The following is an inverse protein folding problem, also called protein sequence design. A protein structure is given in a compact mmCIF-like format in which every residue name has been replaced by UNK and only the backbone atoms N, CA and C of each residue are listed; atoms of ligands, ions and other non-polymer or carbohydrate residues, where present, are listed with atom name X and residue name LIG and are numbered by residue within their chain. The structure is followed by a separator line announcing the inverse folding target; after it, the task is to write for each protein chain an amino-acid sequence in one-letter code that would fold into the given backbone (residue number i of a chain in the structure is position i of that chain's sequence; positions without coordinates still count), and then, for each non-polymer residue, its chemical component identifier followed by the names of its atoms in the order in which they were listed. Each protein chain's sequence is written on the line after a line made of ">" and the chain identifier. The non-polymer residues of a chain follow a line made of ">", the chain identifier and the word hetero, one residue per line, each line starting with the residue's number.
data_IF_914060522639
#
_entry.id   IF_914060522639
#
_cell.length_a   1.000
_cell.length_b   1.000
_cell.length_c   1.000
_cell.angle_alpha   90.00
_cell.angle_beta   90.00
_cell.angle_gamma   90.00
#
_symmetry.space_group_name_H-M   'P 1'
#
loop_
_entity.id
_entity.type
_entity.pdbx_description
1 polymer ?
#
# COMPACT_ATOMS: atom_id res chain seq x y z
N UNK A 1 10.57 -7.31 6.69
CA UNK A 1 10.52 -5.88 6.24
C UNK A 1 10.02 -4.96 6.91
N UNK A 2 11.18 -3.46 6.39
CA UNK A 2 10.46 -2.82 7.38
C UNK A 2 9.33 -1.82 6.61
N UNK A 3 8.49 -1.46 7.59
CA UNK A 3 7.53 -0.42 6.79
C UNK A 3 7.90 0.81 6.41
N UNK A 4 7.99 1.17 4.82
CA UNK A 4 8.02 2.34 4.59
C UNK A 4 7.46 3.42 5.19
N UNK A 5 7.87 4.75 5.40
CA UNK A 5 7.43 5.84 6.00
C UNK A 5 7.35 6.78 4.96
N UNK A 6 6.29 7.55 4.73
CA UNK A 6 5.56 8.21 4.15
C UNK A 6 5.58 9.71 4.51
N UNK A 7 5.73 10.85 3.75
CA UNK A 7 5.81 12.15 4.15
C UNK A 7 4.24 12.43 4.45
N UNK A 8 4.00 13.27 5.31
CA UNK A 8 2.35 13.31 5.89
C UNK A 8 2.69 15.01 5.43
N UNK A 9 1.70 15.55 4.86
CA UNK A 9 2.08 16.74 4.20
C UNK A 9 0.13 16.85 4.25
N UNK A 10 0.03 18.42 3.93
CA UNK A 10 -1.27 18.79 3.41
C UNK A 10 -1.59 19.77 2.07
N UNK A 11 -1.85 18.68 1.79
CA UNK A 11 -2.07 19.05 0.34
C UNK A 11 -3.18 18.04 -0.49
N UNK A 12 -4.09 18.87 -1.54
CA UNK A 12 -5.30 18.28 -2.34
C UNK A 12 -4.75 16.40 -2.52
N UNK A 13 -5.72 15.73 -2.11
CA UNK A 13 -5.56 14.31 -2.54
C UNK A 13 -4.83 13.21 -2.18
N UNK A 14 -3.89 14.00 -0.34
CA UNK A 14 -3.11 13.14 -0.21
C UNK A 14 -4.23 12.13 0.74
N UNK A 15 -3.63 11.07 0.82
CA UNK A 15 -4.22 9.63 1.20
C UNK A 15 -4.39 9.66 2.59
N UNK A 16 -5.54 9.27 3.27
CA UNK A 16 -5.92 9.23 4.38
C UNK A 16 -5.03 8.11 4.78
N UNK A 17 -4.01 8.77 6.16
CA UNK A 17 -3.36 7.65 6.86
C UNK A 17 -3.96 6.22 7.55
N UNK A 18 -4.78 6.31 8.13
CA UNK A 18 -5.76 4.82 8.35
C UNK A 18 -6.21 3.86 7.68
N UNK A 19 -6.61 4.26 6.40
CA UNK A 19 -6.32 2.97 5.29
C UNK A 19 -5.51 2.65 4.79
N UNK A 20 -4.22 3.40 4.73
CA UNK A 20 -2.93 3.47 4.07
C UNK A 20 -2.32 2.47 4.60
N UNK A 21 -2.14 2.92 6.51
CA UNK A 21 -1.92 1.95 7.63
C UNK A 21 -2.60 0.33 7.34
N UNK A 22 -3.42 0.57 6.71
CA UNK A 22 -4.08 -1.26 6.92
C UNK A 22 -3.45 -2.20 5.83
N UNK A 23 -3.42 -1.56 4.54
CA UNK A 23 -2.76 -1.69 3.35
C UNK A 23 -1.37 -2.13 3.70
N UNK A 24 -0.82 -1.14 4.40
CA UNK A 24 0.71 -1.86 5.22
C UNK A 24 0.59 -3.11 5.97
N UNK A 25 -0.34 -3.20 6.63
CA UNK A 25 -0.43 -4.25 7.58
C UNK A 25 -0.58 -5.46 6.87
N UNK A 26 -1.39 -5.58 5.76
CA UNK A 26 -2.00 -6.58 5.17
C UNK A 26 -0.91 -7.09 3.84
N UNK A 27 0.32 -6.32 3.24
CA UNK A 27 1.01 -6.07 2.49
C UNK A 27 2.15 -7.10 3.32
N UNK A 28 2.36 -6.84 4.62
CA UNK A 28 3.73 -7.26 5.41
C UNK A 28 3.67 -8.57 6.19
N UNK A 29 2.32 -8.46 6.26
CA UNK A 29 1.50 -10.17 6.25
C UNK A 29 1.98 -11.23 4.91
N UNK A 30 1.39 -10.51 4.09
CA UNK A 30 0.83 -11.79 2.72
C UNK A 30 2.78 -11.72 2.42
N UNK A 31 3.64 -10.67 2.70
CA UNK A 31 5.04 -11.18 2.09
C UNK A 31 5.28 -11.68 3.06
N UNK A 32 5.66 -11.73 4.67
CA UNK A 32 6.31 -12.46 5.24
C UNK A 32 5.32 -13.91 5.65
N UNK A 33 4.30 -14.52 4.82
CA UNK A 33 3.56 -15.45 4.80
C UNK A 33 3.09 -16.15 3.36
N UNK A 34 4.23 -16.51 2.63
CA UNK A 34 4.19 -16.50 0.91
C UNK A 34 3.35 -18.18 0.82
N UNK A 35 3.33 -18.63 1.38
CA UNK A 35 2.74 -19.83 1.54
C UNK A 35 1.29 -19.68 1.50
N UNK A 36 1.13 -18.48 1.84
CA UNK A 36 -0.50 -18.70 2.63
C UNK A 36 -1.40 -17.63 1.11
N UNK A 37 -2.40 -18.30 1.24
CA UNK A 37 -3.25 -17.95 -0.26
C UNK A 37 -4.62 -16.89 -0.12
N UNK A 38 -4.24 -16.67 1.32
CA UNK A 38 -6.00 -15.39 1.58
C UNK A 38 -5.21 -13.93 1.69
N UNK A 39 -4.17 -13.77 1.06
CA UNK A 39 -3.50 -12.58 1.71
C UNK A 39 -3.75 -11.91 0.22
N UNK A 40 -2.97 -10.12 0.63
CA UNK A 40 -3.32 -9.46 -0.90
C UNK A 40 -2.65 -10.20 -2.00
N UNK A 41 -3.51 -9.57 -3.30
CA UNK A 41 -2.38 -9.96 -4.24
C UNK A 41 -2.55 -8.68 -5.24
N UNK A 42 -1.55 -9.11 -6.11
CA UNK A 42 -1.54 -7.89 -7.18
C UNK A 42 -2.68 -6.71 -7.99
N UNK A 43 -3.49 -7.81 -8.17
CA UNK A 43 -4.99 -6.90 -8.59
C UNK A 43 -5.71 -6.57 -7.92
N UNK A 44 -5.58 -6.95 -6.87
CA UNK A 44 -5.96 -6.16 -5.67
C UNK A 44 -5.24 -4.72 -5.67
N UNK A 45 -4.26 -4.76 -5.12
CA UNK A 45 -3.07 -3.49 -5.01
C UNK A 45 -3.25 -2.59 -6.34
N UNK A 46 -3.45 -3.19 -7.44
CA UNK A 46 -3.76 -2.13 -8.90
C UNK A 46 -5.22 -1.55 -8.91
N UNK A 47 -5.95 -2.07 -8.05
CA UNK A 47 -7.65 -1.62 -8.02
C UNK A 47 -8.28 -0.82 -6.90
N UNK A 48 -6.84 -0.37 -5.80
CA UNK A 48 -7.54 -0.22 -4.62
C UNK A 48 -7.83 1.46 -5.13
N UNK A 49 -8.70 1.57 -4.03
CA UNK A 49 -9.55 3.05 -4.20
C UNK A 49 -9.39 3.26 -2.24
N UNK A 50 -8.03 4.21 -2.29
CA UNK A 50 -7.78 4.67 -1.35
C UNK A 50 -8.49 6.15 -0.98
N UNK A 51 -9.32 5.98 -0.09
CA UNK A 51 -9.92 7.53 0.37
C UNK A 51 -8.95 8.36 0.33
N UNK A 52 -9.22 10.16 -0.31
CA UNK A 52 -8.02 10.61 0.09
C UNK A 52 -8.59 12.27 0.57
N UNK A 53 -7.73 13.20 1.26
CA UNK A 53 -8.47 14.12 2.18
C UNK A 53 -7.45 14.96 1.57
N UNK A 54 -7.57 16.52 2.71
CA UNK A 54 -6.65 17.35 2.60
C UNK A 54 -5.23 17.24 3.21
N UNK A 55 -5.27 16.13 4.02
CA UNK A 55 -4.16 16.32 4.81
C UNK A 55 -4.09 14.56 5.04
N UNK A 56 -2.42 14.11 4.87
CA UNK A 56 -2.29 12.33 5.02
C UNK A 56 -1.16 12.28 4.61
N UNK A 57 -0.50 10.92 3.67
CA UNK A 57 0.64 10.64 3.26
C UNK A 57 0.45 11.36 1.81
N UNK A 58 1.51 11.79 1.45
CA UNK A 58 1.77 12.11 0.07
C UNK A 58 1.80 10.72 -0.93
N UNK A 59 0.81 11.36 -2.12
CA UNK A 59 0.07 10.61 -2.65
C UNK A 59 1.13 9.64 -3.69
N UNK A 60 1.79 10.54 -4.03
CA UNK A 60 2.66 10.22 -5.15
C UNK A 60 3.74 9.18 -4.84
N UNK A 61 4.33 9.28 -3.23
CA UNK A 61 4.66 8.03 -2.50
C UNK A 61 4.41 6.70 -2.02
N UNK A 62 2.89 6.90 -1.69
CA UNK A 62 2.12 6.08 -1.89
C UNK A 62 1.96 5.28 -2.92
N UNK A 63 1.33 6.03 -3.96
CA UNK A 63 1.50 5.23 -5.52
C UNK A 63 2.59 4.87 -5.64
N UNK A 64 4.01 4.97 -6.01
CA UNK A 64 5.24 4.58 -5.79
C UNK A 64 5.34 3.16 -5.17
N UNK A 65 4.79 2.73 -3.88
CA UNK A 65 4.95 2.15 -3.20
C UNK A 65 4.12 1.03 -3.63
N UNK A 66 2.92 1.26 -3.90
CA UNK A 66 1.55 0.38 -4.48
C UNK A 66 2.06 -0.46 -5.41
N UNK A 67 2.60 0.34 -6.59
CA UNK A 67 3.57 -0.10 -7.55
C UNK A 67 4.56 -1.06 -7.20
N UNK A 68 5.06 -1.04 -6.81
CA UNK A 68 6.19 -1.60 -6.20
C UNK A 68 5.91 -2.76 -5.60
N UNK A 69 4.87 -2.68 -4.80
CA UNK A 69 4.26 -3.95 -3.93
C UNK A 69 3.58 -4.79 -5.08
N UNK A 70 2.44 -4.47 -5.97
CA UNK A 70 2.16 -5.23 -7.15
C UNK A 70 2.85 -5.90 -7.73
N UNK A 71 3.99 -5.34 -8.00
CA UNK A 71 4.99 -6.28 -9.07
C UNK A 71 5.85 -7.30 -8.34
N UNK A 72 6.28 -7.00 -7.21
CA UNK A 72 6.59 -8.00 -6.02
C UNK A 72 5.64 -8.96 -5.85
N UNK A 73 4.09 -8.89 -5.43
CA UNK A 73 3.36 -10.03 -5.40
C UNK A 73 3.17 -11.03 -6.89
N UNK A 74 3.21 -10.05 -8.01
CA UNK A 74 2.89 -10.69 -9.05
C UNK A 74 4.33 -12.08 -9.19
N UNK A 75 5.51 -11.32 -9.19
CA UNK A 75 6.44 -11.90 -9.10
C UNK A 75 6.50 -13.30 -8.48
N UNK A 76 6.05 -13.52 -6.93
CA UNK A 76 5.57 -15.10 -6.08
C UNK A 76 4.76 -15.73 -6.98
N UNK A 77 4.33 -15.82 -7.70
CA UNK A 77 3.25 -16.78 -8.37
C UNK A 77 4.43 -17.23 -9.28
#
# INVERSE_FOLDING_TARGET
>A
MAYPMFPLVSAPASYMPAPVDLVLRLASFTLAHPEDTGGLTADEVRHLNLPCGSYGYESEAVDDWLDELADQLEKRR
#
